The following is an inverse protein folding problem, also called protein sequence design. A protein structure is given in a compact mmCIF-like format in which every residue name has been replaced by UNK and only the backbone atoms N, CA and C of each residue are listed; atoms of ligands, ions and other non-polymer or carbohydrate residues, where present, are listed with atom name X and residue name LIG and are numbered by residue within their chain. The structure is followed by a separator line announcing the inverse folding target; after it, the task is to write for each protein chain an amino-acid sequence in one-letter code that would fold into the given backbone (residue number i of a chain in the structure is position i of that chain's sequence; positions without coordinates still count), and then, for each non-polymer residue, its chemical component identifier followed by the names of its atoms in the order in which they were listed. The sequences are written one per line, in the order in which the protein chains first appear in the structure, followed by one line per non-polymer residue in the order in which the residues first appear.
data_IF_004405817320
#
_entry.id   IF_004405817320
#
_cell.length_a   1.000
_cell.length_b   1.000
_cell.length_c   1.000
_cell.angle_alpha   90.00
_cell.angle_beta   90.00
_cell.angle_gamma   90.00
#
_symmetry.space_group_name_H-M   'P 1'
#
loop_
_entity.id
_entity.type
_entity.pdbx_description
1 polymer ?
#
# COMPACT_ATOMS: atom_id res chain seq x y z
N UNK A 1 11.63 -0.96 -21.50
CA UNK A 1 11.09 0.09 -20.54
C UNK A 1 11.09 0.97 -20.87
N UNK A 2 11.71 1.63 -21.71
CA UNK A 2 11.14 2.98 -22.07
C UNK A 2 9.37 3.15 -22.81
N UNK A 3 9.17 2.39 -24.06
CA UNK A 3 7.81 2.22 -24.05
C UNK A 3 6.79 2.40 -23.50
N UNK A 4 6.59 1.06 -22.21
CA UNK A 4 6.05 1.04 -21.20
C UNK A 4 5.53 2.42 -20.30
N UNK A 5 6.93 3.14 -20.23
CA UNK A 5 6.82 4.14 -19.06
C UNK A 5 5.84 5.17 -20.15
N UNK A 6 6.60 5.46 -21.27
CA UNK A 6 6.09 6.23 -22.09
C UNK A 6 4.08 6.13 -22.67
N UNK A 7 3.78 4.80 -22.67
CA UNK A 7 2.56 4.05 -22.64
C UNK A 7 1.59 4.80 -21.53
N UNK A 8 2.01 4.34 -20.01
CA UNK A 8 1.89 4.17 -18.79
C UNK A 8 1.64 5.78 -18.74
N UNK A 9 2.33 6.84 -19.08
CA UNK A 9 2.48 8.22 -19.38
C UNK A 9 1.63 9.26 -19.94
N UNK A 10 1.15 8.54 -21.20
CA UNK A 10 -0.41 8.86 -21.76
C UNK A 10 -1.33 8.58 -22.14
N UNK A 11 -1.37 7.47 -20.91
CA UNK A 11 -3.35 6.67 -20.53
C UNK A 11 -4.04 7.82 -19.14
N UNK A 12 -5.00 7.38 -18.77
CA UNK A 12 -5.14 7.98 -18.02
C UNK A 12 -5.39 7.32 -16.88
N UNK A 13 -5.41 8.22 -15.36
CA UNK A 13 -4.44 7.79 -14.27
C UNK A 13 -5.61 6.51 -13.81
N UNK A 14 -6.79 6.14 -13.75
CA UNK A 14 -7.08 4.75 -13.63
C UNK A 14 -6.98 3.89 -13.63
N UNK A 15 -6.32 4.01 -15.23
CA UNK A 15 -5.52 2.40 -15.80
C UNK A 15 -4.20 2.44 -15.33
N UNK A 16 -3.84 3.37 -15.08
CA UNK A 16 -2.41 3.45 -14.69
C UNK A 16 -1.99 2.83 -13.09
N UNK A 17 -2.85 3.02 -12.63
CA UNK A 17 -3.46 2.35 -10.96
C UNK A 17 -2.97 1.05 -10.59
N UNK A 18 -3.59 0.49 -11.12
CA UNK A 18 -3.98 -1.06 -11.11
C UNK A 18 -2.38 -1.96 -12.05
N UNK A 19 -2.20 -1.21 -12.86
CA UNK A 19 -0.61 -1.67 -13.80
C UNK A 19 0.64 -1.05 -12.94
N UNK A 20 0.65 0.20 -12.11
CA UNK A 20 1.71 0.51 -11.28
C UNK A 20 2.11 -0.10 -9.78
N UNK A 21 0.47 -0.54 -9.37
CA UNK A 21 0.52 -0.95 -7.91
C UNK A 21 0.61 -2.43 -8.26
N UNK A 22 0.52 -3.33 -9.45
CA UNK A 22 0.97 -4.07 -9.58
C UNK A 22 2.42 -4.79 -10.04
N UNK A 23 3.02 -3.60 -10.28
CA UNK A 23 4.25 -3.89 -10.83
C UNK A 23 5.15 -3.50 -9.81
N UNK A 24 4.88 -2.34 -8.55
CA UNK A 24 5.62 -1.94 -7.61
C UNK A 24 5.30 -3.78 -6.32
N UNK A 25 4.12 -4.29 -6.56
CA UNK A 25 4.44 -5.42 -5.66
C UNK A 25 4.91 -6.64 -6.16
N UNK A 26 5.18 -6.66 -7.63
CA UNK A 26 5.47 -7.56 -8.22
C UNK A 26 7.24 -7.32 -8.45
N UNK A 27 7.94 -6.49 -7.71
CA UNK A 27 9.05 -5.63 -7.80
C UNK A 27 9.48 -5.49 -6.11
N UNK A 28 8.51 -5.83 -5.46
CA UNK A 28 9.09 -5.88 -3.97
C UNK A 28 8.56 -7.77 -3.80
N UNK A 29 8.11 -8.40 -4.24
CA UNK A 29 8.19 -9.82 -3.88
C UNK A 29 9.63 -10.40 -4.40
N UNK A 30 9.93 -9.61 -5.86
CA UNK A 30 10.65 -10.53 -6.15
C UNK A 30 12.35 -9.84 -5.71
N UNK A 31 12.87 -8.64 -4.90
CA UNK A 31 13.64 -7.62 -5.17
C UNK A 31 13.86 -6.87 -3.67
N UNK A 32 12.68 -7.12 -2.94
CA UNK A 32 12.19 -5.89 -2.07
C UNK A 32 13.26 -6.33 -0.65
N UNK A 33 14.05 -7.55 -0.58
CA UNK A 33 15.03 -7.71 0.42
C UNK A 33 15.96 -7.48 0.23
N UNK A 34 16.70 -7.17 -1.01
CA UNK A 34 18.07 -6.54 -1.67
C UNK A 34 17.97 -5.14 -2.01
N UNK A 35 16.28 -4.96 -2.12
CA UNK A 35 16.34 -3.30 -2.70
C UNK A 35 15.25 -2.49 -1.97
N UNK A 36 15.61 -2.59 -0.93
CA UNK A 36 14.60 -2.13 0.60
C UNK A 36 14.30 -0.48 0.41
N UNK A 37 15.81 0.15 -0.18
CA UNK A 37 14.95 1.63 -0.20
C UNK A 37 14.16 2.00 -1.18
N UNK A 38 14.94 1.68 -2.56
CA UNK A 38 14.01 1.74 -3.86
C UNK A 38 12.61 1.42 -4.10
N UNK A 39 12.44 -0.32 -3.07
CA UNK A 39 10.64 -0.02 -2.91
C UNK A 39 10.28 0.25 -1.83
N UNK A 40 10.79 1.13 -0.80
CA UNK A 40 10.01 2.03 -0.14
C UNK A 40 9.68 3.51 -1.20
N UNK A 41 10.95 4.09 -1.83
CA UNK A 41 10.54 4.93 -2.62
C UNK A 41 9.75 4.81 -3.95
N UNK A 42 9.60 3.71 -4.52
CA UNK A 42 8.69 3.68 -5.50
C UNK A 42 6.73 3.50 -4.57
N UNK A 43 6.91 3.13 -3.97
CA UNK A 43 5.99 2.60 -3.08
C UNK A 43 5.48 4.56 -2.25
N UNK A 44 6.51 5.26 -2.10
CA UNK A 44 6.10 6.39 -1.97
C UNK A 44 5.69 7.59 -3.29
N UNK A 45 6.67 7.05 -4.02
CA UNK A 45 5.97 7.66 -5.59
C UNK A 45 4.23 7.52 -6.24
N UNK A 46 4.36 6.46 -5.82
CA UNK A 46 2.85 5.61 -6.01
C UNK A 46 1.73 6.21 -5.05
N UNK A 47 2.24 6.75 -4.04
CA UNK A 47 1.51 6.97 -2.87
C UNK A 47 0.88 8.76 -2.73
N UNK A 48 2.49 9.29 -3.69
CA UNK A 48 2.43 11.05 -4.11
C UNK A 48 0.98 11.24 -5.45
N UNK A 49 0.88 9.99 -6.15
CA UNK A 49 0.56 10.18 -7.29
C UNK A 49 -1.31 9.64 -7.26
N UNK A 50 -1.35 8.75 -6.45
CA UNK A 50 -3.08 8.17 -6.04
C UNK A 50 -3.03 8.09 -4.67
N UNK A 51 -3.13 8.46 -3.32
CA UNK A 51 -2.85 8.33 -2.24
C UNK A 51 -3.70 9.26 -1.89
N UNK A 52 -3.87 10.10 -0.56
CA UNK A 52 -4.69 10.87 0.16
C UNK A 52 -4.97 12.51 -0.91
N UNK A 53 -6.31 12.55 -0.88
CA UNK A 53 -6.19 13.59 -1.73
C UNK A 53 -6.80 13.57 -3.12
N UNK A 54 -6.89 12.80 -3.52
CA UNK A 54 -6.37 11.79 -4.79
C UNK A 54 -8.62 11.18 -5.19
N UNK A 55 -8.52 10.96 -6.36
CA UNK A 55 -9.80 10.06 -6.46
C UNK A 55 -9.63 8.83 -5.93
N UNK A 56 -8.55 8.58 -5.86
CA UNK A 56 -8.20 7.11 -5.78
C UNK A 56 -7.61 7.20 -4.37
N UNK A 57 -7.80 7.50 -3.25
CA UNK A 57 -7.31 7.55 -1.91
C UNK A 57 -8.16 6.23 -0.96
N UNK A 58 -9.23 5.86 -1.29
CA UNK A 58 -10.20 4.45 -1.62
C UNK A 58 -9.95 3.37 -2.06
N UNK A 59 -9.16 3.80 -2.89
CA UNK A 59 -9.06 2.84 -4.41
C UNK A 59 -8.33 1.25 -3.20
N UNK A 60 -8.73 0.04 -3.54
CA UNK A 60 -8.32 -1.49 -3.03
C UNK A 60 -6.87 -1.42 -3.79
N UNK A 61 -6.67 -0.98 -4.75
CA UNK A 61 -5.46 -1.09 -5.38
C UNK A 61 -4.60 -0.67 -5.07
N UNK A 62 -4.64 0.40 -3.86
CA UNK A 62 -3.65 0.62 -3.21
C UNK A 62 -2.64 -0.02 -2.08
N UNK A 63 -3.76 -0.85 -1.92
CA UNK A 63 -3.74 -1.33 -0.53
C UNK A 63 -1.98 -2.08 -0.56
N UNK A 64 -1.64 -2.93 -1.49
CA UNK A 64 0.12 -3.65 -1.55
C UNK A 64 0.82 -2.33 -1.11
N UNK A 65 0.47 -0.90 -1.52
CA UNK A 65 1.70 -0.05 -1.69
C UNK A 65 1.25 0.67 0.00
N UNK A 66 0.26 0.67 0.42
CA UNK A 66 0.21 0.72 1.59
C UNK A 66 0.72 -0.60 2.70
N UNK A 67 0.88 -1.66 2.29
CA UNK A 67 1.51 -2.54 2.81
C UNK A 67 3.23 -2.56 3.10
N UNK A 68 3.67 -2.52 1.83
CA UNK A 68 4.99 -1.86 1.68
C UNK A 68 6.01 -1.07 2.57
N UNK A 69 4.94 0.06 2.47
CA UNK A 69 5.18 1.22 3.32
C UNK A 69 5.25 1.16 4.80
N UNK A 70 4.26 0.06 5.20
CA UNK A 70 4.83 -0.39 6.83
C UNK A 70 5.46 -1.45 6.86
N UNK A 71 5.73 -2.50 6.00
CA UNK A 71 6.94 -3.27 5.34
C UNK A 71 8.72 -2.51 5.98
N UNK A 72 8.38 -1.74 5.31
CA UNK A 72 10.19 -1.22 4.87
C UNK A 72 9.72 0.92 5.31
N UNK A 73 9.19 0.93 6.34
CA UNK A 73 8.97 2.15 7.10
C UNK A 73 10.55 2.12 8.35
N UNK A 74 10.80 3.53 8.12
CA UNK A 74 11.94 3.20 9.11
C UNK A 74 11.77 3.74 10.70
N UNK A 75 10.12 4.51 10.38
CA UNK A 75 9.50 5.22 11.93
C UNK A 75 7.98 5.24 11.96
N UNK A 76 7.90 3.64 11.28
CA UNK A 76 6.27 4.12 11.28
C UNK A 76 6.00 2.08 11.48
N UNK A 77 5.55 1.33 12.84
CA UNK A 77 5.03 -0.38 12.26
C UNK A 77 4.17 -0.23 11.31
N UNK A 78 3.95 -1.28 10.61
CA UNK A 78 2.66 -1.95 10.53
C UNK A 78 1.41 -1.48 11.02
N UNK A 79 1.51 -1.72 12.25
CA UNK A 79 0.58 -1.53 12.95
C UNK A 79 -0.31 -0.19 12.68
N UNK A 80 1.24 0.56 13.42
CA UNK A 80 0.47 2.37 13.22
C UNK A 80 0.06 2.72 11.83
N UNK A 81 0.59 1.92 10.91
CA UNK A 81 0.28 2.75 9.44
C UNK A 81 -1.27 2.42 9.50
N UNK A 82 -1.96 1.02 9.63
CA UNK A 82 -3.19 0.57 9.56
C UNK A 82 -4.19 1.39 10.26
N UNK A 83 -3.69 1.28 11.67
CA UNK A 83 -4.84 2.21 12.65
C UNK A 83 -4.52 3.84 12.03
N UNK A 84 -3.59 4.65 11.94
CA UNK A 84 -3.37 6.02 11.17
C UNK A 84 -4.37 5.90 9.92
N UNK A 85 -5.02 4.92 8.60
CA UNK A 85 -5.54 5.15 8.03
C UNK A 85 -6.90 4.77 8.25
N UNK A 86 -7.66 3.99 9.12
CA UNK A 86 -8.52 3.92 9.64
C UNK A 86 -8.96 5.37 10.71
N UNK A 87 -7.66 6.00 11.43
CA UNK A 87 -8.60 7.30 12.02
C UNK A 87 -8.77 8.46 10.64
N UNK A 88 -8.09 8.37 10.01
CA UNK A 88 -8.28 9.20 8.78
C UNK A 88 -9.69 8.80 8.03
N UNK A 89 -10.48 7.41 8.68
CA UNK A 89 -11.60 7.02 7.86
C UNK A 89 -11.29 6.73 6.14
N UNK A 90 -9.98 6.53 5.83
CA UNK A 90 -9.20 5.53 4.53
C UNK A 90 -9.98 4.08 4.67
N UNK A 91 -10.35 3.34 3.60
CA UNK A 91 -10.78 2.01 3.48
C UNK A 91 -11.77 1.35 3.95
N UNK A 92 -12.61 2.85 4.89
CA UNK A 92 -13.53 1.68 5.82
C UNK A 92 -14.88 0.92 5.17
N UNK A 93 -14.93 0.85 4.12
CA UNK A 93 -15.97 0.15 3.35
C UNK A 93 -15.39 -1.21 2.73
N UNK A 94 -14.15 -1.38 2.83
CA UNK A 94 -12.46 -2.62 2.38
C UNK A 94 -12.68 -4.04 3.10
N UNK A 95 -13.26 -4.68 3.12
CA UNK A 95 -13.19 -6.18 3.41
C UNK A 95 -11.45 -6.21 3.81
N UNK A 96 -10.72 -6.62 2.74
CA UNK A 96 -9.71 -6.40 2.18
C UNK A 96 -8.57 -5.87 3.18
N UNK A 97 -8.73 -3.95 3.57
CA UNK A 97 -7.99 -3.45 4.18
C UNK A 97 -8.25 -4.22 5.46
N UNK A 98 -9.32 -4.76 6.04
CA UNK A 98 -9.53 -4.76 7.54
C UNK A 98 -9.15 -6.74 7.58
N UNK A 99 -8.79 -7.22 6.75
CA UNK A 99 -8.00 -8.59 6.45
C UNK A 99 -6.67 -8.00 6.73
N UNK A 100 -6.43 -7.21 5.86
CA UNK A 100 -4.63 -6.93 5.50
C UNK A 100 -4.55 -5.98 7.66
N UNK A 101 -5.32 -5.60 8.20
CA UNK A 101 -4.86 -4.70 9.38
C UNK A 101 -5.15 -5.82 10.29
N UNK A 102 -5.95 -7.06 10.47
CA UNK A 102 -6.13 -7.92 11.35
C UNK A 102 -4.49 -8.93 11.34
N UNK A 103 -4.59 -8.66 10.45
CA UNK A 103 -2.72 -9.73 9.58
C UNK A 103 -1.93 -9.10 10.77
N UNK A 104 -1.72 -7.94 10.30
CA UNK A 104 -0.83 -7.22 11.13
C UNK A 104 -0.64 -7.32 12.60
N UNK A 105 -1.64 -7.28 13.42
CA UNK A 105 -1.83 -7.19 14.22
C UNK A 105 -1.85 -8.72 14.91
N UNK A 106 -1.62 -9.65 14.09
CA UNK A 106 -1.75 -11.28 14.05
C UNK A 106 -0.15 -11.46 14.42
N UNK A 107 0.47 -10.89 13.18
CA UNK A 107 2.51 -10.87 13.29
C UNK A 107 2.92 -10.49 14.62
N UNK A 108 2.22 -9.11 15.02
CA UNK A 108 2.51 -7.96 16.25
C UNK A 108 2.22 -9.24 17.35
N UNK A 109 1.81 -10.39 17.52
CA UNK A 109 1.28 -11.17 18.42
C UNK A 109 0.24 -10.49 19.22
N UNK A 110 -0.20 -9.51 18.74
CA UNK A 110 -1.56 -8.85 19.08
C UNK A 110 -2.89 -9.46 19.24
N UNK A 111 -3.02 -10.28 19.38
CA UNK A 111 -4.39 -11.20 19.62
C UNK A 111 -5.68 -10.63 19.95
N UNK A 112 -5.68 -9.13 21.00
CA UNK A 112 -6.83 -8.95 21.51
C UNK A 112 -6.87 -7.86 20.87
N UNK A 113 -5.85 -6.90 20.19
CA UNK A 113 -6.55 -5.55 18.89
C UNK A 113 -7.01 -6.56 17.83
N UNK A 114 -6.22 -7.74 17.25
CA UNK A 114 -6.56 -8.36 16.25
C UNK A 114 -8.14 -8.83 16.25
N UNK A 115 -8.85 -9.02 17.82
CA UNK A 115 -10.29 -9.16 17.68
C UNK A 115 -11.02 -8.22 17.84
N UNK A 116 -10.64 -6.84 18.37
CA UNK A 116 -11.42 -5.90 18.14
C UNK A 116 -11.90 -5.15 17.20
N UNK A 117 -10.92 -5.72 15.73
CA UNK A 117 -11.37 -5.34 14.44
C UNK A 117 -12.67 -6.06 13.90
N UNK A 118 -12.86 -7.13 14.49
CA UNK A 118 -13.66 -7.96 13.50
C UNK A 118 -15.05 -7.57 14.29
#
# INVERSE_FOLDING_TARGET
FSVLCDVVARQRPERNLEFVCESIALFEKCYGLEYKEETRELALEALSKYGPGTSFENDERMLPIYRILGKYSRSMTSTDLYDKLHEKGLFTTSAAFYCDWIEVYILANQMDKAKEIL
#
